data_IF_201987297436
#
_entry.id   IF_201987297436
#
_cell.length_a   1.000
_cell.length_b   1.000
_cell.length_c   1.000
_cell.angle_alpha   90.00
_cell.angle_beta   90.00
_cell.angle_gamma   90.00
#
_symmetry.space_group_name_H-M   'P 1'
#
loop_
_entity.id
_entity.type
_entity.pdbx_description
1 polymer ?
#
# COMPACT_ATOMS: atom_id res chain seq x y z
N UNK A 1 -15.96 13.81 19.07
CA UNK A 1 -15.51 12.28 18.89
C UNK A 1 -15.64 11.26 17.76
N UNK A 2 -16.67 11.23 17.54
CA UNK A 2 -16.92 10.48 16.45
C UNK A 2 -16.16 9.95 15.55
N UNK A 3 -15.82 11.61 15.04
CA UNK A 3 -14.35 11.92 13.95
C UNK A 3 -13.32 10.95 14.28
N UNK A 4 -13.10 11.39 15.58
CA UNK A 4 -11.57 11.02 16.01
C UNK A 4 -11.36 9.48 16.02
N UNK A 5 -12.76 8.62 16.26
CA UNK A 5 -12.46 7.40 16.33
C UNK A 5 -12.85 6.77 15.28
N UNK A 6 -13.82 7.38 13.79
CA UNK A 6 -13.71 7.00 12.35
C UNK A 6 -11.92 7.31 11.88
N UNK A 7 -11.35 8.10 12.51
CA UNK A 7 -9.63 8.62 11.75
C UNK A 7 -8.89 7.14 12.07
N UNK A 8 -9.26 7.00 13.58
CA UNK A 8 -8.58 5.85 14.12
C UNK A 8 -8.88 4.47 13.77
N UNK A 9 -9.55 3.82 13.45
CA UNK A 9 -10.34 3.07 12.78
C UNK A 9 -10.42 2.53 11.49
N UNK A 10 -10.22 4.12 10.37
CA UNK A 10 -9.78 3.59 8.86
C UNK A 10 -8.36 3.85 9.16
N UNK A 11 -7.39 3.97 9.88
CA UNK A 11 -5.95 3.97 10.32
C UNK A 11 -5.81 2.54 10.22
N UNK A 12 -6.68 1.71 11.21
CA UNK A 12 -5.91 0.39 11.80
C UNK A 12 -6.71 -0.64 10.24
N UNK A 13 -7.97 -0.43 9.93
CA UNK A 13 -8.25 -1.46 8.73
C UNK A 13 -7.48 -1.10 7.68
N UNK A 14 -6.72 -0.27 7.30
CA UNK A 14 -5.62 0.33 6.23
C UNK A 14 -4.12 -0.42 6.70
N UNK A 15 -4.25 -0.64 7.89
CA UNK A 15 -3.24 -1.49 8.64
C UNK A 15 -3.24 -2.76 8.60
N UNK A 16 -4.41 -3.15 9.04
CA UNK A 16 -4.44 -4.72 8.75
C UNK A 16 -4.58 -5.03 7.31
N UNK A 17 -5.06 -4.67 6.53
CA UNK A 17 -5.24 -4.57 5.26
C UNK A 17 -3.58 -4.65 4.59
N UNK A 18 -2.72 -3.76 4.87
CA UNK A 18 -1.18 -4.44 4.53
C UNK A 18 -0.35 -5.73 5.09
N UNK A 19 -1.19 -5.65 6.45
CA UNK A 19 -0.55 -6.59 7.26
C UNK A 19 -0.97 -8.09 6.73
N UNK A 20 -2.41 -8.21 6.30
CA UNK A 20 -2.50 -9.67 5.59
C UNK A 20 -1.99 -9.35 4.38
N UNK A 21 -2.08 -8.69 3.49
CA UNK A 21 -1.61 -8.48 2.09
C UNK A 21 0.43 -9.33 2.41
N UNK A 22 0.88 -9.10 3.16
CA UNK A 22 2.05 -9.39 3.86
C UNK A 22 2.45 -10.98 4.04
N UNK A 23 1.41 -11.14 5.16
CA UNK A 23 1.32 -12.36 5.59
C UNK A 23 0.98 -13.34 4.82
N UNK A 24 -0.22 -12.90 3.59
CA UNK A 24 -0.27 -13.98 2.20
C UNK A 24 0.60 -14.22 1.53
N UNK A 25 1.12 -12.70 1.22
CA UNK A 25 2.63 -13.22 0.04
C UNK A 25 3.88 -14.03 1.19
N UNK A 26 3.88 -14.01 2.28
CA UNK A 26 4.85 -14.44 3.02
C UNK A 26 4.57 -16.07 3.51
N UNK A 27 3.48 -16.70 2.92
CA UNK A 27 2.62 -17.84 3.17
C UNK A 27 2.91 -18.62 1.83
N UNK A 28 2.73 -17.77 0.64
CA UNK A 28 2.51 -18.09 -0.76
C UNK A 28 4.23 -17.22 -1.44
N UNK A 29 4.76 -17.55 -0.91
CA UNK A 29 6.27 -17.13 -1.21
C UNK A 29 6.74 -17.39 -2.69
N UNK A 30 7.02 -18.62 -2.71
CA UNK A 30 6.66 -18.80 -4.15
C UNK A 30 6.15 -18.91 -5.32
N UNK A 31 4.97 -18.10 -4.79
CA UNK A 31 3.72 -18.23 -6.01
C UNK A 31 4.09 -16.59 -5.80
N UNK A 32 4.00 -15.61 -5.14
CA UNK A 32 4.51 -14.23 -4.68
C UNK A 32 5.76 -14.40 -6.03
N UNK A 33 6.86 -15.19 -5.85
CA UNK A 33 7.80 -14.81 -6.69
C UNK A 33 7.54 -14.82 -7.97
N UNK A 34 7.00 -16.03 -8.39
CA UNK A 34 6.57 -16.64 -10.27
C UNK A 34 5.69 -15.57 -10.14
N UNK A 35 4.47 -14.88 -9.37
CA UNK A 35 3.64 -13.99 -10.28
C UNK A 35 4.92 -12.26 -10.68
N UNK A 36 5.59 -12.23 -10.18
CA UNK A 36 6.61 -11.04 -10.31
C UNK A 36 7.66 -11.68 -11.55
N UNK A 37 8.32 -12.54 -11.40
CA UNK A 37 9.28 -13.56 -12.95
C UNK A 37 8.24 -13.42 -13.75
N UNK A 38 6.66 -13.97 -14.06
CA UNK A 38 6.20 -13.86 -14.83
C UNK A 38 5.83 -12.40 -15.61
N UNK A 39 5.73 -11.43 -14.54
CA UNK A 39 5.47 -10.00 -14.98
C UNK A 39 6.36 -9.76 -15.18
N UNK A 40 7.50 -9.53 -15.17
CA UNK A 40 8.84 -9.13 -14.92
C UNK A 40 9.90 -9.33 -16.36
N UNK A 41 9.63 -11.09 -16.59
CA UNK A 41 10.01 -10.98 -17.52
C UNK A 41 9.41 -10.91 -19.04
N UNK A 42 8.24 -10.02 -19.04
CA UNK A 42 7.33 -9.78 -20.20
C UNK A 42 7.38 -10.69 -21.77
N UNK A 43 7.37 -11.98 -20.78
CA UNK A 43 7.18 -12.95 -21.67
C UNK A 43 6.13 -13.31 -22.25
N UNK A 44 5.15 -12.51 -22.44
CA UNK A 44 3.09 -12.99 -22.98
C UNK A 44 2.87 -11.78 -23.45
N UNK A 45 4.24 -10.25 -23.49
CA UNK A 45 3.46 -8.97 -24.10
C UNK A 45 3.35 -8.95 -25.44
N UNK A 46 1.68 -9.31 -25.30
CA UNK A 46 1.85 -9.71 -27.25
C UNK A 46 1.41 -8.02 -27.93
N UNK A 47 0.28 -7.56 -26.83
CA UNK A 47 -0.47 -6.73 -27.74
C UNK A 47 1.04 -5.07 -28.00
N UNK A 48 2.04 -4.86 -26.90
CA UNK A 48 2.91 -3.97 -26.83
C UNK A 48 3.86 -4.62 -27.00
N UNK A 49 4.70 -5.14 -28.33
CA UNK A 49 5.96 -6.33 -27.69
C UNK A 49 7.32 -5.20 -27.53
N UNK A 50 7.33 -3.92 -27.47
CA UNK A 50 8.53 -3.05 -27.22
C UNK A 50 8.02 -2.56 -25.59
N UNK A 51 9.36 -2.82 -24.92
CA UNK A 51 9.23 -2.70 -23.50
C UNK A 51 10.18 -1.33 -23.25
N UNK A 52 9.74 -0.30 -22.25
CA UNK A 52 10.57 0.79 -21.93
C UNK A 52 11.77 0.12 -20.87
N UNK A 53 11.25 -0.83 -19.98
CA UNK A 53 12.29 -1.27 -19.15
C UNK A 53 12.71 -3.18 -19.76
N UNK A 54 14.08 -3.18 -19.40
CA UNK A 54 14.67 -4.43 -19.66
C UNK A 54 13.44 -5.27 -18.66
N UNK A 55 13.66 -6.92 -19.92
CA UNK A 55 13.00 -7.74 -18.72
C UNK A 55 13.87 -8.04 -17.68
N UNK A 56 13.55 -8.74 -16.67
CA UNK A 56 14.05 -8.64 -15.48
C UNK A 56 14.02 -10.59 -15.32
N UNK A 57 14.92 -10.93 -14.83
CA UNK A 57 14.95 -12.46 -14.37
C UNK A 57 15.27 -12.25 -12.59
N UNK A 58 15.41 -13.90 -11.73
CA UNK A 58 16.03 -13.59 -10.55
C UNK A 58 17.40 -13.66 -10.51
N UNK A 59 18.03 -12.62 -9.78
CA UNK A 59 17.46 -12.18 -8.70
C UNK A 59 16.73 -10.91 -8.50
N UNK A 60 16.59 -10.20 -9.55
CA UNK A 60 16.00 -9.11 -9.72
C UNK A 60 14.49 -8.49 -8.93
N UNK A 61 13.82 -10.12 -9.74
CA UNK A 61 12.30 -9.93 -9.34
C UNK A 61 12.15 -10.58 -8.00
N UNK A 62 13.03 -11.16 -7.25
CA UNK A 62 12.91 -11.71 -5.81
C UNK A 62 13.44 -10.58 -5.17
N UNK A 63 14.36 -9.30 -5.34
CA UNK A 63 14.75 -8.14 -4.71
C UNK A 63 13.41 -7.44 -4.92
N UNK A 64 12.84 -7.30 -5.89
CA UNK A 64 11.09 -6.29 -5.75
C UNK A 64 10.36 -7.16 -5.28
N UNK A 65 10.40 -8.33 -5.03
CA UNK A 65 9.27 -8.68 -4.37
C UNK A 65 9.65 -8.29 -2.94
N UNK A 66 10.83 -8.42 -2.43
CA UNK A 66 11.45 -8.24 -0.72
C UNK A 66 10.93 -6.58 -0.68
N UNK A 67 11.18 -5.56 -1.79
CA UNK A 67 10.96 -4.27 -1.63
C UNK A 67 9.40 -4.04 -1.70
N UNK A 68 8.27 -4.95 -2.17
CA UNK A 68 7.27 -4.80 -1.66
C UNK A 68 6.64 -5.13 -0.58
N UNK A 69 7.53 -6.67 0.15
CA UNK A 69 6.65 -7.25 1.15
C UNK A 69 7.35 -5.80 2.24
N UNK A 70 8.71 -5.09 2.43
CA UNK A 70 9.24 -4.15 3.09
C UNK A 70 8.17 -3.21 2.93
N UNK A 71 7.25 -2.13 1.82
CA UNK A 71 6.74 -1.84 1.78
C UNK A 71 5.39 -1.73 2.53
N UNK A 72 4.73 -3.13 2.41
CA UNK A 72 3.82 -3.70 3.10
C UNK A 72 3.53 -3.51 4.59
N UNK A 73 4.90 -4.27 4.98
CA UNK A 73 5.31 -4.01 6.55
C UNK A 73 5.66 -2.81 6.87
N UNK A 74 6.21 -2.02 6.61
CA UNK A 74 5.95 -0.02 6.76
C UNK A 74 4.76 -0.23 6.62
N UNK A 75 4.22 0.11 6.00
CA UNK A 75 2.55 0.61 6.10
C UNK A 75 1.59 0.17 7.08
N UNK A 76 1.80 -1.21 7.64
CA UNK A 76 1.33 -2.27 8.68
C UNK A 76 1.54 -1.16 9.49
N UNK A 77 2.57 -1.59 10.04
CA UNK A 77 3.06 -0.89 11.06
C UNK A 77 3.39 0.28 12.14
N UNK A 78 3.18 1.58 10.49
CA UNK A 78 2.91 3.31 10.56
C UNK A 78 1.57 3.43 10.92
N UNK A 79 0.70 2.72 10.16
CA UNK A 79 -1.19 3.17 10.16
C UNK A 79 -1.45 2.18 11.51
N UNK A 80 -1.00 0.73 11.55
CA UNK A 80 -1.20 0.36 13.03
C UNK A 80 -1.09 1.12 14.51
N UNK A 81 0.40 1.73 14.27
CA UNK A 81 0.87 2.46 15.29
C UNK A 81 0.24 4.03 15.68
N UNK A 82 -0.20 4.55 13.93
CA UNK A 82 -0.80 5.76 14.24
C UNK A 82 -2.46 5.12 14.90
N UNK A 83 -3.37 4.33 14.15
CA UNK A 83 -4.38 4.50 15.28
C UNK A 83 -4.33 4.22 16.49
N UNK A 84 -2.89 3.14 16.87
CA UNK A 84 -3.37 3.29 18.44
C UNK A 84 -2.86 4.57 19.22
N UNK A 85 -1.78 5.15 18.56
CA UNK A 85 -1.84 6.80 19.23
C UNK A 85 -2.94 7.94 19.55
N UNK A 86 -3.97 7.54 18.25
CA UNK A 86 -4.90 8.26 18.08
C UNK A 86 -6.20 7.83 19.12
N UNK A 87 -6.25 6.56 19.17
CA UNK A 87 -7.36 6.10 19.95
C UNK A 87 -6.81 6.19 21.73
N UNK A 88 -5.61 6.26 21.52
CA UNK A 88 -4.93 7.11 22.93
C UNK A 88 -5.19 8.39 23.19
N UNK A 89 -5.16 9.40 22.07
CA UNK A 89 -5.33 10.82 22.23
C UNK A 89 -7.02 11.15 22.34
N UNK A 90 -7.61 10.25 21.24
CA UNK A 90 -9.14 10.72 21.56
C UNK A 90 -9.62 11.79 22.03
N UNK A 91 -9.75 11.72 23.48
CA UNK A 91 -10.09 12.57 24.58
C UNK A 91 -9.46 14.06 24.99
N UNK A 92 -7.79 13.81 24.39
CA UNK A 92 -7.01 15.29 24.55
C UNK A 92 -7.59 16.34 23.43
N UNK A 93 -6.72 17.56 23.71
CA UNK A 93 -7.01 18.62 22.90
C UNK A 93 -6.96 18.59 21.15
N UNK A 94 -6.81 19.18 20.88
CA UNK A 94 -7.34 19.14 19.12
C UNK A 94 -5.90 19.37 18.36
N UNK A 95 -4.36 20.08 19.64
CA UNK A 95 -3.11 19.73 19.39
C UNK A 95 -2.89 18.30 19.45
N UNK A 96 -3.07 17.70 20.51
CA UNK A 96 -2.41 16.40 20.72
C UNK A 96 -3.04 15.52 19.79
N UNK A 97 -4.56 15.48 19.51
CA UNK A 97 -5.28 14.52 19.04
C UNK A 97 -4.00 14.75 17.38
N UNK A 98 -4.21 16.01 16.91
CA UNK A 98 -3.39 16.34 15.46
C UNK A 98 -1.69 15.94 15.30
N UNK A 99 -1.36 15.53 16.61
CA UNK A 99 0.22 15.07 16.40
C UNK A 99 -0.03 13.62 16.59
N UNK A 100 -0.86 13.29 17.32
CA UNK A 100 -1.21 11.17 17.39
C UNK A 100 -1.17 11.29 15.87
N UNK A 101 -1.96 11.94 14.81
CA UNK A 101 -2.08 11.55 13.16
C UNK A 101 -0.86 11.00 12.56
N UNK A 102 0.29 11.38 13.11
CA UNK A 102 1.76 11.49 11.73
C UNK A 102 2.07 10.33 11.93
N UNK A 103 1.74 9.13 12.48
CA UNK A 103 2.20 8.16 12.15
C UNK A 103 1.34 7.16 10.87
N UNK A 104 -0.01 7.37 11.62
CA UNK A 104 -1.12 7.05 10.38
C UNK A 104 -1.36 7.71 9.14
N UNK A 105 -0.67 9.04 8.76
CA UNK A 105 -0.64 9.70 8.08
C UNK A 105 0.08 9.16 6.98
N UNK A 106 1.77 8.91 7.74
CA UNK A 106 3.44 8.14 7.15
C UNK A 106 2.35 6.89 6.97
N UNK A 107 1.93 5.94 7.32
CA UNK A 107 1.37 4.89 6.77
C UNK A 107 0.21 4.90 5.98
N UNK A 108 -0.85 5.16 5.54
CA UNK A 108 -1.50 6.32 4.38
C UNK A 108 -0.25 6.48 3.10
N UNK A 109 0.78 7.24 3.37
CA UNK A 109 1.37 8.00 2.26
C UNK A 109 1.96 6.42 2.03
N UNK A 110 2.56 5.73 2.84
CA UNK A 110 3.73 4.30 2.07
C UNK A 110 2.65 3.40 0.93
N UNK A 111 1.23 3.53 2.11
CA UNK A 111 0.32 2.40 1.21
C UNK A 111 0.29 3.04 -0.13
N UNK A 112 0.25 4.25 -0.65
CA UNK A 112 -0.10 4.95 -1.74
C UNK A 112 1.44 4.95 -2.61
N UNK A 113 2.64 4.87 -1.94
CA UNK A 113 3.80 4.57 -2.34
C UNK A 113 3.53 2.87 -3.21
N UNK A 114 3.58 1.77 -1.99
CA UNK A 114 3.40 0.52 -2.33
C UNK A 114 2.36 0.23 -3.71
N UNK A 115 1.01 0.89 -3.28
CA UNK A 115 0.01 0.69 -4.48
C UNK A 115 -0.15 1.09 -5.43
N UNK A 116 0.23 2.27 -5.76
CA UNK A 116 -0.04 3.18 -6.54
C UNK A 116 2.02 3.22 -7.40
N UNK A 117 2.60 3.70 -6.56
CA UNK A 117 3.76 3.71 -7.04
C UNK A 117 4.38 2.14 -7.87
N UNK A 118 4.16 1.27 -6.95
CA UNK A 118 4.82 -0.03 -7.21
C UNK A 118 4.23 -0.91 -8.88
N UNK A 119 3.06 -0.98 -8.53
CA UNK A 119 2.16 -1.75 -9.02
C UNK A 119 1.51 -0.73 -10.55
N UNK A 120 0.99 0.63 -10.11
CA UNK A 120 0.69 1.16 -11.13
C UNK A 120 2.15 2.04 -11.82
N UNK A 121 3.26 2.95 -11.31
CA UNK A 121 3.81 3.38 -11.91
C UNK A 121 4.80 2.40 -12.68
N UNK A 122 5.63 1.70 -11.83
CA UNK A 122 6.79 0.90 -12.38
C UNK A 122 6.06 -0.59 -13.03
N UNK A 123 5.13 -0.91 -12.34
CA UNK A 123 4.34 -2.27 -12.70
C UNK A 123 3.38 -2.35 -13.90
N UNK A 124 2.53 -1.13 -14.10
CA UNK A 124 1.73 -1.16 -15.30
C UNK A 124 2.60 -0.25 -16.15
N UNK A 125 2.81 0.90 -15.68
CA UNK A 125 3.34 1.70 -16.53
C UNK A 125 4.75 1.50 -17.39
N UNK A 126 5.96 1.05 -16.48
CA UNK A 126 6.87 0.59 -16.43
C UNK A 126 6.97 -0.56 -17.42
N UNK A 127 6.59 -2.01 -16.47
CA UNK A 127 6.27 -2.99 -17.10
C UNK A 127 5.19 -3.59 -17.71
N UNK A 128 4.26 -2.89 -18.00
CA UNK A 128 3.15 -3.45 -18.70
C UNK A 128 2.28 -4.37 -18.16
N UNK A 129 2.81 -5.09 -17.21
CA UNK A 129 2.07 -5.93 -16.09
C UNK A 129 0.59 -6.37 -16.65
N UNK A 130 -0.19 -5.13 -17.27
CA UNK A 130 -1.41 -5.21 -17.38
C UNK A 130 -1.74 -6.13 -18.76
N UNK A 131 -1.10 -6.41 -19.40
CA UNK A 131 -0.94 -7.04 -20.54
C UNK A 131 -1.23 -8.33 -20.39
N UNK A 132 -0.65 -9.38 -19.24
CA UNK A 132 -0.90 -10.93 -18.59
C UNK A 132 -2.04 -10.44 -17.58
N UNK A 133 -2.83 -11.64 -17.19
CA UNK A 133 -3.96 -12.24 -17.01
C UNK A 133 -3.85 -11.72 -15.46
N UNK A 134 -2.60 -12.52 -14.76
CA UNK A 134 -2.00 -12.27 -13.30
C UNK A 134 -1.52 -10.43 -13.07
N UNK A 135 -1.27 -10.13 -14.10
CA UNK A 135 -0.72 -8.86 -13.96
C UNK A 135 -1.96 -8.02 -13.92
N UNK A 136 -3.18 -7.78 -14.49
CA UNK A 136 -4.05 -7.23 -14.48
C UNK A 136 -4.64 -7.19 -13.30
N UNK A 137 -5.12 -8.50 -13.15
CA UNK A 137 -5.58 -8.30 -11.64
C UNK A 137 -5.27 -8.13 -10.83
N UNK A 138 -3.62 -8.21 -10.67
CA UNK A 138 -2.66 -7.70 -9.29
C UNK A 138 -2.85 -5.46 -9.39
N UNK A 139 -2.86 -5.53 -10.86
CA UNK A 139 -2.91 -3.63 -11.22
C UNK A 139 -4.21 -3.06 -10.72
N UNK A 140 -5.48 -4.08 -10.91
CA UNK A 140 -6.41 -3.96 -10.81
C UNK A 140 -6.88 -3.52 -9.32
N UNK A 141 -6.47 -5.03 -8.62
CA UNK A 141 -6.84 -4.55 -7.39
C UNK A 141 -5.70 -3.64 -6.34
N UNK A 142 -4.56 -3.29 -6.76
CA UNK A 142 -3.58 -2.47 -6.88
C UNK A 142 -4.48 -1.06 -6.36
N UNK A 143 -5.05 -0.75 -7.43
CA UNK A 143 -5.83 0.68 -7.67
C UNK A 143 -6.37 1.13 -6.74
N UNK A 144 -7.38 -0.03 -6.33
CA UNK A 144 -8.32 0.22 -5.19
C UNK A 144 -7.98 0.42 -3.49
N UNK A 145 -6.44 -0.33 -3.50
CA UNK A 145 -5.55 0.09 -2.22
C UNK A 145 -5.02 1.21 -1.98
N UNK A 146 -4.31 1.75 -3.81
CA UNK A 146 -4.50 2.67 -3.32
C UNK A 146 -5.47 3.97 -3.20
N UNK A 147 -6.47 3.71 -3.75
CA UNK A 147 -7.22 4.30 -3.49
C UNK A 147 -7.82 5.14 -1.82
N UNK A 148 -8.02 3.86 -1.65
CA UNK A 148 -8.52 3.64 0.20
C UNK A 148 -7.10 4.48 1.08
N UNK A 149 -6.22 3.95 0.47
CA UNK A 149 -4.77 5.40 1.49
C UNK A 149 -5.18 5.92 1.04
N UNK A 150 -5.83 7.05 -0.58
CA UNK A 150 -5.27 8.23 -0.77
C UNK A 150 -6.57 8.74 0.15
N UNK A 151 -7.97 7.99 0.62
CA UNK A 151 -8.97 8.72 1.11
C UNK A 151 -8.72 8.44 3.06
N UNK A 152 -8.19 7.81 3.03
CA UNK A 152 -7.40 7.83 4.99
C UNK A 152 -6.46 9.07 4.86
N UNK A 153 -5.33 9.20 3.63
CA UNK A 153 -4.78 10.22 3.97
C UNK A 153 -5.50 11.65 3.91
N UNK A 154 -6.57 11.68 2.97
CA UNK A 154 -7.53 13.14 3.17
C UNK A 154 -7.88 13.37 4.59
N UNK A 155 -9.12 12.38 4.64
CA UNK A 155 -9.72 12.06 5.75
C UNK A 155 -8.52 12.10 7.28
N UNK A 156 -7.59 11.72 7.14
CA UNK A 156 -6.47 12.11 8.13
C UNK A 156 -6.13 14.00 8.08
N UNK A 157 -6.52 13.99 7.13
CA UNK A 157 -5.58 15.55 6.61
C UNK A 157 -6.31 16.86 7.32
N UNK A 158 -7.69 16.45 7.27
CA UNK A 158 -8.85 17.34 8.06
C UNK A 158 -8.36 17.78 9.88
N UNK A 159 -8.74 19.71 9.78
CA UNK A 159 -8.45 19.66 11.26
C UNK A 159 -9.49 19.11 12.29
N UNK A 160 -8.98 18.98 13.08
CA UNK A 160 -9.83 18.67 14.63
C UNK A 160 -10.74 20.25 15.15
N UNK A 161 -12.10 19.91 15.82
CA UNK A 161 -12.80 20.73 15.98
C UNK A 161 -12.31 20.07 17.74
N UNK A 162 -12.65 21.63 18.82
CA UNK A 162 -12.04 21.14 20.30
C UNK A 162 -13.22 19.97 20.81
N UNK A 163 -13.21 19.16 21.68
CA UNK A 163 -13.95 18.41 22.01
C UNK A 163 -14.53 19.29 23.46
N UNK A 164 -15.53 19.16 23.38
CA UNK A 164 -16.49 20.05 23.94
C UNK A 164 -17.05 19.13 25.56
#
# INVERSE_FOLDING_TARGET
MIDRDLKAIFSALLGLMALFYLLQNLINLDQAYASLDYVMSQADHAAYPGNLLPALGPPWTRAAAWLVFAGEFVTAFLALLGAWKMARARRLDADEFAAAKKWAKLGAGMAIIVWFGFFHVFGAAGYQMWQTEIGAGSFQGAFYYAAFGFFVLLYLGQREDEVA
#
